data_IF_679840365196
#
_entry.id   IF_679840365196
#
_cell.length_a   1.000
_cell.length_b   1.000
_cell.length_c   1.000
_cell.angle_alpha   90.00
_cell.angle_beta   90.00
_cell.angle_gamma   90.00
#
_symmetry.space_group_name_H-M   'P 1'
#
loop_
_entity.id
_entity.type
_entity.pdbx_description
1 polymer ?
#
# COMPACT_ATOMS: atom_id res chain seq x y z
N UNK A 1 13.49 -12.32 -4.79
CA UNK A 1 12.29 -12.71 -5.51
C UNK A 1 11.24 -13.03 -4.77
N UNK A 2 10.25 -12.72 -4.45
CA UNK A 2 9.04 -12.79 -3.45
C UNK A 2 7.91 -13.83 -4.45
N UNK A 3 7.44 -14.51 -3.57
CA UNK A 3 5.76 -15.40 -4.19
C UNK A 3 4.94 -14.69 -4.80
N UNK A 4 4.90 -13.33 -4.63
CA UNK A 4 3.97 -12.44 -4.88
C UNK A 4 4.12 -10.87 -5.82
N UNK A 5 5.14 -11.01 -7.10
CA UNK A 5 5.24 -10.34 -8.23
C UNK A 5 6.52 -9.33 -7.44
N UNK A 6 7.11 -9.67 -6.60
CA UNK A 6 8.10 -8.59 -5.70
C UNK A 6 7.37 -8.32 -4.35
N UNK A 7 6.13 -8.02 -3.91
CA UNK A 7 5.64 -7.64 -3.08
C UNK A 7 5.65 -8.39 -1.75
N UNK A 8 6.28 -9.40 -1.67
CA UNK A 8 6.68 -10.15 -0.80
C UNK A 8 8.35 -9.83 0.03
N UNK A 9 8.39 -8.74 0.31
CA UNK A 9 9.43 -8.07 0.84
C UNK A 9 10.93 -8.98 1.53
N UNK A 10 11.81 -9.60 0.76
CA UNK A 10 12.67 -10.56 1.92
C UNK A 10 13.34 -9.26 2.68
N UNK A 11 14.40 -8.47 1.59
CA UNK A 11 15.00 -7.25 2.90
C UNK A 11 14.66 -5.97 1.53
N UNK A 12 14.46 -4.95 2.03
CA UNK A 12 14.38 -3.46 1.38
C UNK A 12 15.69 -3.02 0.89
N UNK A 13 16.74 -3.47 1.31
CA UNK A 13 18.07 -3.07 1.09
C UNK A 13 18.70 -3.61 -0.07
N UNK A 14 17.84 -4.13 -0.51
CA UNK A 14 18.61 -5.17 -1.59
C UNK A 14 17.86 -5.15 -2.80
N UNK A 15 18.53 -5.23 -4.27
CA UNK A 15 17.81 -5.04 -5.59
C UNK A 15 17.91 -6.37 -5.39
N UNK A 16 16.53 -6.97 -6.31
CA UNK A 16 16.75 -8.31 -7.34
C UNK A 16 18.35 -8.28 -8.10
N UNK A 17 19.28 -9.85 -7.26
CA UNK A 17 20.44 -9.47 -8.34
C UNK A 17 20.32 -9.92 -9.93
N UNK A 18 19.31 -10.14 -10.44
CA UNK A 18 18.78 -10.63 -11.95
C UNK A 18 18.34 -9.31 -12.37
N UNK A 19 18.01 -8.13 -11.48
CA UNK A 19 17.47 -7.26 -12.18
C UNK A 19 18.10 -6.04 -11.84
N UNK A 20 19.53 -6.19 -11.53
CA UNK A 20 20.67 -5.32 -11.54
C UNK A 20 21.18 -4.92 -9.68
N UNK A 21 21.83 -3.69 -9.44
CA UNK A 21 22.26 -3.20 -8.22
C UNK A 21 21.74 -1.74 -7.88
N UNK A 22 21.98 -1.58 -6.96
CA UNK A 22 22.14 0.18 -6.39
C UNK A 22 22.76 0.98 -7.50
N UNK A 23 23.59 0.78 -7.72
CA UNK A 23 24.49 1.29 -8.88
C UNK A 23 23.83 1.47 -10.17
N UNK A 24 23.33 0.52 -10.70
CA UNK A 24 22.40 0.85 -12.33
C UNK A 24 21.39 1.85 -11.98
N UNK A 25 20.84 1.71 -10.45
CA UNK A 25 19.81 2.18 -10.29
C UNK A 25 20.36 3.75 -9.95
N UNK A 26 21.29 3.83 -9.71
CA UNK A 26 21.99 5.46 -9.63
C UNK A 26 22.43 5.87 -10.88
N UNK A 27 22.63 4.99 -11.68
CA UNK A 27 22.92 5.84 -13.17
C UNK A 27 21.59 5.95 -14.08
N UNK A 28 20.62 5.08 -13.45
CA UNK A 28 19.75 5.54 -14.15
C UNK A 28 19.44 6.72 -13.62
N UNK A 29 18.94 6.90 -13.12
CA UNK A 29 18.07 7.89 -12.18
C UNK A 29 19.15 9.68 -12.34
N UNK A 30 20.78 8.95 -12.94
CA UNK A 30 21.35 10.47 -13.74
C UNK A 30 20.64 10.94 -14.84
N UNK A 31 19.33 10.05 -15.82
CA UNK A 31 18.97 10.06 -16.90
C UNK A 31 17.69 10.27 -16.66
N UNK A 32 16.61 9.92 -15.84
CA UNK A 32 15.56 10.45 -15.84
C UNK A 32 14.97 9.50 -14.02
N UNK A 33 13.95 9.99 -13.79
CA UNK A 33 13.24 10.36 -12.14
C UNK A 33 12.69 9.06 -12.09
N UNK A 34 13.75 8.57 -10.78
CA UNK A 34 12.99 7.07 -10.60
C UNK A 34 12.13 6.99 -9.00
N UNK A 35 11.00 6.13 -9.55
CA UNK A 35 9.91 5.82 -8.44
C UNK A 35 10.43 4.37 -8.07
N UNK A 36 10.18 4.02 -6.53
CA UNK A 36 10.32 3.35 -6.23
C UNK A 36 9.04 2.61 -5.38
N UNK A 37 8.45 1.31 -5.08
CA UNK A 37 7.46 1.09 -4.53
C UNK A 37 8.29 0.90 -2.92
N UNK A 38 7.40 1.45 -2.29
CA UNK A 38 7.96 1.30 -0.58
C UNK A 38 6.58 0.41 -0.26
N UNK A 39 7.15 -1.16 -0.27
CA UNK A 39 6.17 -2.39 0.52
C UNK A 39 6.45 -1.65 1.73
N UNK A 40 5.34 -1.00 2.72
CA UNK A 40 5.35 -0.84 4.14
C UNK A 40 4.10 -1.15 4.51
N UNK A 41 3.01 -1.89 4.25
CA UNK A 41 2.35 -2.89 5.45
C UNK A 41 2.87 -4.12 5.40
N UNK A 42 3.69 -4.66 4.86
CA UNK A 42 4.25 -6.13 5.16
C UNK A 42 5.41 -6.35 4.63
N UNK A 43 5.87 -7.69 5.05
CA UNK A 43 7.57 -8.26 4.51
C UNK A 43 7.10 -9.83 4.63
N UNK A 44 8.03 -10.20 3.80
CA UNK A 44 8.07 -11.57 3.28
C UNK A 44 8.35 -12.33 4.81
N UNK A 45 7.51 -13.51 5.33
CA UNK A 45 7.81 -14.55 6.00
C UNK A 45 8.90 -15.33 5.79
N UNK A 46 9.68 -15.07 4.76
CA UNK A 46 11.03 -15.76 4.12
C UNK A 46 12.47 -14.79 4.29
N UNK A 47 11.87 -13.49 4.97
CA UNK A 47 12.47 -12.73 5.14
C UNK A 47 13.39 -12.63 6.44
N UNK A 48 14.70 -12.04 6.60
CA UNK A 48 15.59 -11.87 7.63
C UNK A 48 14.86 -10.88 8.80
N UNK A 49 14.11 -10.15 8.64
CA UNK A 49 13.32 -9.89 9.69
C UNK A 49 12.11 -10.45 10.52
N UNK A 50 11.42 -11.62 9.36
CA UNK A 50 11.04 -12.61 10.41
C UNK A 50 11.22 -13.97 11.01
N UNK A 51 12.39 -14.09 10.61
CA UNK A 51 13.53 -15.37 10.77
C UNK A 51 14.07 -14.67 12.63
N UNK A 52 14.32 -13.49 12.07
CA UNK A 52 14.66 -12.94 13.94
C UNK A 52 13.70 -12.58 14.46
N UNK A 53 13.05 -11.76 13.96
CA UNK A 53 11.21 -12.19 14.92
C UNK A 53 10.59 -13.17 16.00
N UNK A 54 10.91 -14.40 14.80
CA UNK A 54 10.72 -15.79 15.54
C UNK A 54 11.47 -16.34 16.50
N UNK A 55 12.99 -15.43 16.65
CA UNK A 55 14.26 -15.78 17.75
C UNK A 55 14.22 -14.73 18.82
N UNK A 56 13.33 -13.66 18.97
CA UNK A 56 13.70 -12.52 19.65
C UNK A 56 14.91 -12.13 19.40
N UNK A 57 15.30 -11.54 18.02
CA UNK A 57 16.52 -10.62 17.74
C UNK A 57 16.36 -9.68 16.84
N UNK A 58 16.82 -9.20 17.01
CA UNK A 58 17.50 -7.40 16.03
C UNK A 58 17.83 -7.67 15.11
N UNK A 59 17.65 -6.96 13.77
CA UNK A 59 16.36 -6.55 13.35
C UNK A 59 15.36 -7.49 13.43
N UNK A 60 14.06 -7.17 13.50
CA UNK A 60 12.76 -8.14 13.43
C UNK A 60 11.97 -8.33 14.84
N UNK A 61 12.98 -8.15 16.16
CA UNK A 61 12.19 -7.86 17.11
C UNK A 61 11.05 -6.99 17.50
N UNK A 62 9.91 -8.04 17.94
CA UNK A 62 8.27 -7.23 17.55
C UNK A 62 8.05 -6.13 16.57
N UNK A 63 8.49 -6.56 14.82
CA UNK A 63 8.22 -5.80 13.94
C UNK A 63 7.05 -6.26 13.49
N UNK A 64 6.50 -7.43 13.40
CA UNK A 64 5.49 -8.16 13.12
C UNK A 64 4.65 -8.08 13.91
N UNK A 65 2.91 -7.83 13.22
CA UNK A 65 1.82 -7.78 14.20
C UNK A 65 1.04 -8.80 13.73
N UNK A 66 0.94 -8.96 15.89
CA UNK A 66 0.25 -10.20 16.42
C UNK A 66 -0.53 -10.14 17.46
N UNK A 67 -2.04 -10.85 17.27
CA UNK A 67 -2.79 -10.66 18.15
C UNK A 67 -3.12 -11.78 18.91
N UNK A 68 -3.59 -11.77 19.99
CA UNK A 68 -4.38 -13.17 20.55
C UNK A 68 -6.17 -13.24 20.21
N UNK A 69 -6.03 -14.52 21.03
CA UNK A 69 -7.35 -14.81 20.78
C UNK A 69 -8.69 -14.21 20.85
N UNK A 70 -8.98 -12.83 22.35
CA UNK A 70 -9.68 -11.92 22.06
C UNK A 70 -9.27 -10.27 21.14
N UNK A 71 -8.36 -10.30 20.19
CA UNK A 71 -9.00 -9.53 19.24
C UNK A 71 -10.27 -9.55 18.18
N UNK A 72 -10.93 -8.55 18.42
CA UNK A 72 -11.92 -8.86 17.39
C UNK A 72 -11.96 -7.99 15.99
N UNK A 73 -12.11 -9.26 15.04
CA UNK A 73 -11.73 -9.11 13.99
C UNK A 73 -13.20 -8.85 13.24
N UNK A 74 -14.44 -9.34 13.29
CA UNK A 74 -15.45 -9.19 12.58
C UNK A 74 -15.85 -7.68 12.06
N UNK A 75 -15.01 -6.69 12.26
CA UNK A 75 -15.55 -5.68 11.61
C UNK A 75 -14.14 -5.28 10.44
N UNK A 76 -13.41 -6.36 10.43
CA UNK A 76 -12.25 -6.34 9.57
C UNK A 76 -12.04 -6.14 7.85
N UNK A 77 -12.07 -5.32 7.21
CA UNK A 77 -12.22 -5.19 5.67
C UNK A 77 -11.03 -6.38 5.04
N UNK A 78 -11.53 -6.86 4.36
CA UNK A 78 -10.38 -7.81 4.17
C UNK A 78 -10.20 -7.83 2.51
N UNK A 79 -9.23 -7.56 2.04
CA UNK A 79 -8.96 -7.45 0.41
C UNK A 79 -8.76 -8.70 -0.28
N UNK A 80 -8.77 -9.78 0.30
CA UNK A 80 -8.24 -10.96 -0.11
C UNK A 80 -9.29 -12.60 0.76
N UNK A 81 -9.64 -13.32 0.04
CA UNK A 81 -10.05 -14.34 0.68
C UNK A 81 -9.44 -15.56 1.60
N UNK A 82 -7.78 -15.35 1.53
CA UNK A 82 -7.64 -16.57 2.56
C UNK A 82 -7.42 -16.03 3.74
N UNK A 83 -7.39 -17.07 4.88
CA UNK A 83 -7.41 -16.71 6.11
C UNK A 83 -6.27 -15.45 6.90
N UNK A 84 -6.98 -14.54 7.13
CA UNK A 84 -6.25 -13.17 7.92
C UNK A 84 -5.08 -13.85 8.91
N UNK A 85 -5.70 -14.58 10.01
CA UNK A 85 -5.13 -14.73 11.35
C UNK A 85 -4.26 -16.46 11.07
N UNK A 86 -3.01 -16.43 11.00
CA UNK A 86 -2.05 -17.45 11.33
C UNK A 86 -1.78 -17.85 12.92
N UNK A 87 -2.42 -19.13 13.21
CA UNK A 87 -2.05 -19.60 14.51
C UNK A 87 -0.79 -20.03 14.44
N UNK A 88 0.69 -19.49 15.38
CA UNK A 88 2.09 -19.81 16.12
C UNK A 88 1.97 -19.68 17.60
N UNK A 89 3.20 -20.56 17.85
CA UNK A 89 3.41 -20.64 19.20
C UNK A 89 4.97 -19.54 19.43
N UNK A 90 4.59 -18.90 19.71
CA UNK A 90 5.31 -17.51 19.97
C UNK A 90 6.19 -17.97 21.72
N UNK A 91 7.20 -17.94 21.78
CA UNK A 91 7.66 -17.57 23.60
C UNK A 91 6.90 -18.57 24.21
N UNK A 92 6.57 -20.08 24.08
CA UNK A 92 5.52 -20.86 24.74
C UNK A 92 3.85 -19.91 24.70
N UNK A 93 3.93 -19.23 23.95
CA UNK A 93 2.59 -18.46 23.89
C UNK A 93 1.67 -18.59 22.93
N UNK A 94 0.59 -19.01 22.21
CA UNK A 94 -0.54 -18.88 21.29
C UNK A 94 -0.54 -17.60 20.97
N UNK A 95 -0.17 -16.88 19.78
CA UNK A 95 -0.09 -15.89 19.35
C UNK A 95 -1.13 -16.42 17.53
N UNK A 96 -1.53 -15.23 17.13
CA UNK A 96 -2.22 -14.91 15.64
C UNK A 96 -1.32 -14.23 14.74
N UNK A 97 -0.60 -14.38 13.85
CA UNK A 97 -0.28 -13.86 12.90
C UNK A 97 -1.20 -12.63 12.13
N UNK A 98 -1.06 -12.00 11.90
CA UNK A 98 -2.04 -10.93 10.35
C UNK A 98 -1.55 -10.87 9.81
N UNK A 99 -1.97 -11.14 8.18
CA UNK A 99 -1.81 -11.91 6.92
C UNK A 99 -2.55 -10.90 6.08
N UNK A 100 -2.78 -9.55 5.83
CA UNK A 100 -3.44 -8.96 4.76
C UNK A 100 -3.90 -9.51 3.70
N UNK A 101 -2.48 -9.86 2.55
CA UNK A 101 -2.78 -9.87 1.11
C UNK A 101 -2.42 -11.01 1.14
N UNK A 102 -1.37 -12.29 1.51
CA UNK A 102 -0.71 -13.57 0.96
C UNK A 102 -0.35 -14.33 2.21
N UNK A 103 -0.44 -15.48 2.04
CA UNK A 103 0.35 -16.15 3.12
C UNK A 103 1.45 -16.31 3.27
N UNK A 104 2.64 -15.21 2.55
CA UNK A 104 3.66 -14.66 2.73
C UNK A 104 4.18 -13.33 3.16
N UNK A 105 2.96 -12.28 3.29
CA UNK A 105 3.30 -11.47 3.28
C UNK A 105 2.52 -11.24 4.69
N UNK A 106 3.30 -11.19 5.82
CA UNK A 106 3.44 -10.74 7.22
C UNK A 106 2.80 -9.41 7.72
N UNK A 107 2.00 -8.96 8.19
CA UNK A 107 2.06 -7.45 8.20
C UNK A 107 2.67 -6.90 9.69
N UNK A 108 3.01 -5.76 9.08
CA UNK A 108 3.85 -5.01 10.34
C UNK A 108 3.32 -4.42 11.65
N UNK A 109 4.14 -4.82 12.72
CA UNK A 109 3.01 -3.42 14.02
C UNK A 109 4.03 -2.27 13.71
N UNK A 110 3.15 -1.17 13.40
CA UNK A 110 3.06 0.36 13.07
C UNK A 110 3.08 1.30 14.65
N UNK A 111 2.64 0.05 15.88
CA UNK A 111 2.50 0.78 17.40
C UNK A 111 3.95 0.61 17.68
N UNK A 112 4.90 -0.05 17.35
CA UNK A 112 6.17 -0.14 17.39
C UNK A 112 7.01 0.70 16.62
N UNK A 113 7.50 2.21 17.22
CA UNK A 113 8.18 3.59 16.54
C UNK A 113 9.48 2.54 15.84
N UNK A 114 10.09 1.41 15.93
CA UNK A 114 11.14 0.96 15.72
C UNK A 114 10.92 0.80 14.02
N UNK A 115 9.51 0.18 14.00
CA UNK A 115 9.21 -0.17 12.60
C UNK A 115 9.72 1.36 11.19
N UNK A 116 8.95 1.86 12.04
CA UNK A 116 8.64 3.31 11.22
C UNK A 116 10.25 3.87 11.24
N UNK A 117 11.02 3.94 12.08
CA UNK A 117 12.87 4.36 12.15
C UNK A 117 13.12 3.31 11.02
N UNK A 118 12.74 2.23 11.09
CA UNK A 118 13.43 1.42 10.03
C UNK A 118 13.29 1.56 8.46
N UNK A 119 11.93 1.88 8.39
CA UNK A 119 11.37 2.58 6.89
C UNK A 119 12.14 4.03 6.34
N UNK A 120 12.18 4.78 7.55
CA UNK A 120 13.12 6.03 7.62
C UNK A 120 14.20 6.13 6.95
N UNK A 121 14.72 4.83 7.81
CA UNK A 121 16.24 4.04 6.95
C UNK A 121 16.34 3.73 5.51
N UNK A 122 15.51 2.83 5.17
CA UNK A 122 15.47 2.28 4.04
C UNK A 122 15.14 3.83 2.98
N UNK A 123 14.26 4.69 3.26
CA UNK A 123 13.76 6.13 2.37
C UNK A 123 15.18 6.58 2.33
N UNK A 124 16.09 6.86 3.39
CA UNK A 124 17.37 7.46 3.08
C UNK A 124 18.40 6.55 2.41
N UNK A 125 18.47 5.55 2.46
CA UNK A 125 19.18 4.66 1.36
C UNK A 125 18.65 4.34 -0.46
N UNK A 126 17.22 4.72 -0.31
CA UNK A 126 17.05 5.25 -1.36
C UNK A 126 17.27 6.25 -1.77
N UNK A 127 17.26 7.15 -1.37
CA UNK A 127 17.43 8.35 -1.44
C UNK A 127 18.51 9.00 -2.00
N UNK A 128 19.43 8.29 -1.48
CA UNK A 128 20.92 8.36 -1.72
C UNK A 128 21.38 7.31 -2.99
N UNK A 129 20.58 6.68 -3.56
CA UNK A 129 20.82 5.88 -4.89
C UNK A 129 19.64 6.32 -5.68
N UNK A 130 19.14 7.89 -5.48
CA UNK A 130 18.46 8.48 -6.46
C UNK A 130 17.26 8.61 -7.10
N UNK A 131 16.43 7.65 -5.94
CA UNK A 131 15.02 7.20 -6.01
C UNK A 131 14.27 8.87 -5.18
N UNK A 132 13.78 9.68 -6.32
CA UNK A 132 12.83 10.81 -5.85
C UNK A 132 11.31 10.39 -5.69
N UNK A 133 10.78 9.59 -5.95
CA UNK A 133 9.13 9.23 -6.00
C UNK A 133 8.90 7.83 -5.08
N UNK A 134 8.45 7.85 -4.03
CA UNK A 134 7.95 6.83 -3.50
C UNK A 134 6.46 6.13 -3.43
N UNK A 135 6.26 5.32 -3.99
CA UNK A 135 5.01 4.98 -3.97
C UNK A 135 5.06 3.87 -2.60
N UNK A 136 4.05 4.30 -2.02
CA UNK A 136 3.49 3.71 -0.49
C UNK A 136 2.38 2.76 -1.06
N UNK A 137 2.67 1.07 -1.09
CA UNK A 137 2.22 0.29 -1.16
C UNK A 137 1.58 -0.09 -0.07
N UNK A 138 0.14 -0.31 -0.52
CA UNK A 138 -1.30 -0.94 0.24
C UNK A 138 -1.35 -0.03 1.64
N UNK A 139 -0.99 1.08 1.52
CA UNK A 139 -0.55 1.91 2.75
C UNK A 139 -2.19 2.26 3.37
N UNK A 140 -3.56 1.89 3.01
CA UNK A 140 -4.29 2.14 4.02
C UNK A 140 -4.53 0.73 4.89
N UNK A 141 -3.90 -0.08 4.77
CA UNK A 141 -3.99 -0.75 6.16
C UNK A 141 -3.32 -1.21 6.95
N UNK A 142 -2.20 0.32 6.89
CA UNK A 142 -0.82 -0.09 8.06
C UNK A 142 -1.53 -0.10 9.73
N UNK A 143 -2.60 0.54 9.86
CA UNK A 143 -2.80 0.60 11.26
C UNK A 143 -3.71 -0.46 11.32
N UNK A 144 -3.37 -1.47 12.83
CA UNK A 144 -4.75 -2.57 12.96
C UNK A 144 -5.01 -2.04 14.38
N UNK A 145 -6.32 -1.70 14.82
CA UNK A 145 -6.82 -1.76 16.29
C UNK A 145 -8.18 -2.23 15.75
N UNK A 146 -8.32 -3.12 17.72
CA UNK A 146 -9.49 -3.75 18.09
C UNK A 146 -10.73 -3.34 17.48
N UNK A 147 -11.78 -4.34 17.41
CA UNK A 147 -12.93 -3.85 17.05
C UNK A 147 -13.80 -2.53 15.79
N UNK A 148 -12.25 -2.60 14.94
CA UNK A 148 -12.15 -1.40 13.93
C UNK A 148 -12.13 -2.12 12.60
N UNK A 149 -12.13 -1.35 11.12
CA UNK A 149 -12.28 -2.08 10.14
C UNK A 149 -11.04 -2.49 9.82
N UNK A 150 -9.70 -1.74 10.51
CA UNK A 150 -8.66 -1.88 10.33
C UNK A 150 -8.03 -1.19 9.00
N UNK A 151 -8.67 -0.83 8.41
CA UNK A 151 -8.45 0.26 6.82
C UNK A 151 -8.71 1.92 7.46
N UNK A 152 -8.21 2.61 6.30
CA UNK A 152 -8.31 4.45 6.33
C UNK A 152 -7.68 4.64 7.95
N UNK A 153 -7.37 3.76 8.91
CA UNK A 153 -7.47 4.74 10.11
C UNK A 153 -7.09 5.95 9.98
N UNK A 154 -7.39 6.90 11.09
CA UNK A 154 -6.35 7.91 11.65
C UNK A 154 -5.17 7.81 11.90
N UNK A 155 -4.20 6.87 12.66
CA UNK A 155 -3.02 6.50 12.55
C UNK A 155 -2.38 6.89 11.53
N UNK A 156 -3.11 5.88 10.35
CA UNK A 156 -2.63 5.89 9.19
C UNK A 156 -1.93 7.26 8.36
N UNK A 157 -3.46 7.64 8.51
CA UNK A 157 -3.04 9.27 7.92
C UNK A 157 -1.73 9.84 9.18
N UNK A 158 -1.89 9.98 10.06
CA UNK A 158 -0.50 10.73 10.82
C UNK A 158 0.50 10.44 10.38
N UNK A 159 0.83 8.73 10.23
CA UNK A 159 2.64 8.23 9.83
C UNK A 159 2.55 8.79 8.39
N UNK A 160 1.54 8.77 7.96
CA UNK A 160 1.92 9.07 5.92
C UNK A 160 2.55 10.81 6.00
N UNK A 161 1.96 11.52 7.25
CA UNK A 161 2.44 12.78 7.26
C UNK A 161 3.94 13.16 7.26
N UNK A 162 3.72 12.54 8.35
CA UNK A 162 5.05 12.12 9.08
C UNK A 162 6.69 12.00 7.98
N UNK A 163 5.71 11.05 7.04
CA UNK A 163 6.98 10.33 6.24
C UNK A 163 6.95 10.92 5.28
N UNK A 164 6.04 11.98 4.87
CA UNK A 164 6.09 13.43 3.94
C UNK A 164 6.52 14.37 4.26
N UNK A 165 6.76 14.83 5.74
CA UNK A 165 7.20 15.96 6.14
C UNK A 165 9.10 15.61 6.45
N UNK A 166 9.26 14.48 6.32
CA UNK A 166 10.43 13.20 6.87
C UNK A 166 11.15 13.46 5.24
N UNK A 167 10.70 12.97 4.02
CA UNK A 167 10.98 13.11 3.15
C UNK A 167 11.46 14.25 2.25
N UNK A 168 10.49 15.17 2.68
CA UNK A 168 10.39 16.87 2.32
C UNK A 168 11.55 17.73 2.94
N UNK A 169 12.04 17.08 4.11
CA UNK A 169 13.22 17.78 5.00
C UNK A 169 14.35 17.06 4.04
N UNK A 170 14.33 16.27 4.05
CA UNK A 170 15.66 15.31 3.07
C UNK A 170 16.06 15.57 1.75
N UNK A 171 14.84 15.73 0.95
CA UNK A 171 14.90 16.50 -0.04
C UNK A 171 13.42 17.20 -0.79
N UNK A 172 13.43 18.30 -1.41
CA UNK A 172 12.38 18.80 -1.41
C UNK A 172 11.41 18.80 -2.74
N UNK A 173 12.45 17.99 -3.80
CA UNK A 173 11.83 17.40 -4.79
C UNK A 173 11.77 15.77 -4.82
N UNK A 174 11.67 15.27 -3.83
CA UNK A 174 10.72 13.72 -3.23
C UNK A 174 9.24 13.85 -3.66
N UNK A 175 8.76 12.68 -3.70
CA UNK A 175 7.18 13.19 -4.07
C UNK A 175 6.93 11.84 -3.24
N UNK A 176 5.57 12.07 -2.30
CA UNK A 176 4.98 10.69 -1.98
C UNK A 176 3.53 10.58 -2.69
N UNK A 177 3.63 8.82 -3.08
CA UNK A 177 2.60 8.50 -3.76
C UNK A 177 2.33 7.68 -2.72
N UNK A 178 0.11 7.75 -2.71
CA UNK A 178 -0.41 6.43 -2.11
C UNK A 178 -1.15 5.57 -3.35
N UNK A 179 -1.09 4.42 -2.74
CA UNK A 179 -1.54 3.42 -3.53
C UNK A 179 -3.17 2.57 -2.48
N UNK A 180 -4.15 3.38 -2.75
CA UNK A 180 -5.56 3.01 -1.83
C UNK A 180 -6.50 2.77 -2.44
N UNK A 181 -7.17 1.13 -2.83
CA UNK A 181 -7.92 1.23 -3.82
C UNK A 181 -9.63 0.73 -2.66
N UNK A 182 -9.70 1.97 -2.74
CA UNK A 182 -10.44 2.77 -1.72
C UNK A 182 -11.88 3.58 -2.34
N UNK A 183 -12.78 3.39 -1.83
CA UNK A 183 -14.05 4.75 -2.46
C UNK A 183 -13.34 5.72 -2.48
N UNK A 184 -13.63 6.34 -3.15
CA UNK A 184 -13.66 7.71 -4.04
C UNK A 184 -13.42 8.50 -2.50
N UNK A 185 -14.37 8.84 -2.25
CA UNK A 185 -14.33 10.07 -0.64
C UNK A 185 -12.82 9.88 -0.11
N UNK A 186 -12.92 8.43 0.47
CA UNK A 186 -11.62 7.85 1.69
C UNK A 186 -10.44 7.73 0.31
N UNK A 187 -10.15 7.33 -0.74
CA UNK A 187 -9.11 7.79 -1.21
C UNK A 187 -8.72 9.27 -1.37
N UNK A 188 -9.99 10.05 -1.28
CA UNK A 188 -9.49 11.84 -1.45
C UNK A 188 -8.69 11.91 -0.07
N UNK A 189 -8.93 11.80 0.78
CA UNK A 189 -8.72 11.98 2.15
C UNK A 189 -7.51 11.71 2.55
N UNK A 190 -6.42 10.50 1.51
CA UNK A 190 -4.91 10.46 1.40
C UNK A 190 -4.20 12.37 0.94
N UNK A 191 -4.99 13.12 0.40
CA UNK A 191 -4.19 14.53 0.22
C UNK A 191 -4.26 15.11 1.79
N UNK A 192 -4.86 14.78 2.34
CA UNK A 192 -4.62 15.64 3.57
C UNK A 192 -5.25 16.92 3.90
N UNK A 193 -4.53 17.59 4.36
CA UNK A 193 -4.95 19.33 3.90
C UNK A 193 -3.58 19.83 3.21
N UNK A 194 -3.17 19.10 1.80
CA UNK A 194 -2.10 18.84 1.10
C UNK A 194 -0.71 18.66 2.02
N UNK A 195 -0.75 17.80 3.39
CA UNK A 195 0.35 17.25 4.37
C UNK A 195 0.85 15.76 3.90
N UNK A 196 -0.18 15.29 3.44
CA UNK A 196 0.16 13.61 2.68
C UNK A 196 0.48 13.45 1.61
N UNK A 197 -0.07 12.72 0.74
CA UNK A 197 0.07 12.23 -0.54
C UNK A 197 0.14 13.29 -1.24
N UNK A 198 1.10 13.62 -1.81
CA UNK A 198 1.46 14.15 -3.03
C UNK A 198 0.74 13.94 -4.17
N UNK A 199 0.70 12.86 -5.05
CA UNK A 199 -0.57 11.87 -5.64
C UNK A 199 -1.14 10.69 -5.11
N UNK A 200 -2.65 10.40 -5.38
CA UNK A 200 -2.75 9.49 -5.11
C UNK A 200 -3.27 8.70 -6.64
N UNK A 201 -3.25 7.45 -6.15
CA UNK A 201 -3.96 7.24 -7.61
C UNK A 201 -5.49 7.12 -8.06
N UNK A 202 -5.93 7.51 -9.04
CA UNK A 202 -7.04 7.48 -9.62
C UNK A 202 -7.95 6.50 -10.18
N UNK A 203 -8.23 5.43 -8.82
CA UNK A 203 -9.04 4.37 -9.18
C UNK A 203 -9.84 4.06 -9.43
N UNK A 204 -11.19 5.31 -9.42
CA UNK A 204 -12.46 5.72 -10.38
C UNK A 204 -12.24 5.43 -11.52
N UNK A 205 -11.30 5.98 -11.96
CA UNK A 205 -10.73 5.88 -13.28
C UNK A 205 -11.21 5.04 -14.69
N UNK A 206 -10.26 3.68 -14.04
CA UNK A 206 -10.12 2.65 -14.76
C UNK A 206 -11.72 1.95 -14.92
N UNK A 207 -12.46 1.75 -13.84
CA UNK A 207 -13.85 1.00 -13.85
C UNK A 207 -14.55 1.87 -14.98
N UNK A 208 -14.80 2.91 -14.58
CA UNK A 208 -15.55 3.85 -15.25
C UNK A 208 -15.06 3.82 -16.62
N UNK A 209 -13.75 4.27 -17.64
CA UNK A 209 -13.22 3.54 -18.88
C UNK A 209 -14.17 2.28 -19.14
N UNK A 210 -13.87 1.45 -18.42
CA UNK A 210 -14.59 0.36 -19.28
C UNK A 210 -15.97 -0.22 -18.93
N UNK A 211 -16.83 0.47 -17.99
CA UNK A 211 -18.37 1.15 -18.22
C UNK A 211 -18.38 1.57 -19.51
N UNK A 212 -17.68 2.62 -19.96
CA UNK A 212 -18.23 3.73 -21.08
C UNK A 212 -18.08 2.91 -22.19
N UNK A 213 -17.07 2.24 -22.34
CA UNK A 213 -16.48 1.25 -23.40
C UNK A 213 -17.81 -0.07 -23.28
N UNK A 214 -17.81 -0.50 -22.22
CA UNK A 214 -19.50 -1.79 -22.68
C UNK A 214 -20.75 -1.30 -22.80
N UNK A 215 -20.91 -0.25 -22.51
CA UNK A 215 -22.12 0.18 -22.37
C UNK A 215 -22.56 1.53 -23.29
N UNK A 216 -21.36 1.50 -24.12
CA UNK A 216 -21.30 3.18 -25.22
C UNK A 216 -21.92 4.26 -24.44
N UNK A 217 -21.66 4.38 -23.06
CA UNK A 217 -21.92 5.15 -22.40
C UNK A 217 -21.18 6.80 -21.43
N UNK A 218 -20.87 7.44 -22.14
CA UNK A 218 -19.92 8.48 -21.26
C UNK A 218 -20.34 9.17 -20.26
N UNK A 219 -21.88 9.01 -20.27
CA UNK A 219 -22.57 10.17 -18.86
C UNK A 219 -22.08 9.80 -17.79
N UNK A 220 -21.68 8.92 -17.18
CA UNK A 220 -20.91 8.31 -16.13
C UNK A 220 -19.69 8.96 -15.60
N UNK A 221 -18.65 8.87 -16.45
CA UNK A 221 -17.47 9.48 -16.75
C UNK A 221 -17.46 11.11 -17.19
N UNK A 222 -18.49 11.40 -17.21
CA UNK A 222 -18.90 12.82 -17.74
C UNK A 222 -18.80 13.46 -16.33
N UNK A 223 -19.93 12.91 -15.69
CA UNK A 223 -20.42 13.35 -14.83
C UNK A 223 -19.50 13.56 -13.16
N UNK A 224 -19.06 12.19 -13.79
CA UNK A 224 -17.63 12.04 -12.43
C UNK A 224 -16.61 13.21 -12.00
N UNK A 225 -16.28 13.52 -13.78
CA UNK A 225 -15.28 14.06 -14.07
C UNK A 225 -15.33 15.68 -13.83
N UNK A 226 -16.84 15.80 -14.05
CA UNK A 226 -16.96 17.35 -13.23
C UNK A 226 -16.76 17.44 -11.79
N UNK A 227 -17.17 16.73 -10.95
CA UNK A 227 -17.23 16.84 -9.49
C UNK A 227 -15.91 16.11 -9.25
N UNK A 228 -14.73 15.90 -9.94
CA UNK A 228 -13.49 15.65 -9.38
C UNK A 228 -12.50 16.90 -8.85
N UNK A 229 -12.33 16.01 -7.60
CA UNK A 229 -11.51 17.99 -6.72
C UNK A 229 -10.50 18.11 -7.44
N UNK A 230 -10.55 19.19 -7.73
CA UNK A 230 -9.31 20.22 -8.85
C UNK A 230 -7.93 20.09 -7.95
N UNK A 231 -7.16 19.87 -8.81
CA UNK A 231 -5.52 19.49 -8.11
C UNK A 231 -5.20 20.96 -8.30
N UNK A 232 -3.67 20.83 -7.58
CA UNK A 232 -2.58 22.30 -7.57
C UNK A 232 -1.37 21.35 -7.74
N UNK A 233 -0.43 22.72 -7.68
CA UNK A 233 0.52 22.32 -7.22
C UNK A 233 1.68 21.58 -6.55
N UNK A 234 1.29 20.71 -4.98
CA UNK A 234 1.24 20.34 -4.50
C UNK A 234 0.56 18.69 -4.13
N UNK A 235 -0.43 18.63 -4.87
CA UNK A 235 -1.45 17.12 -5.01
C UNK A 235 -2.13 17.20 -6.60
N UNK A 236 -1.46 16.07 -6.81
CA UNK A 236 -2.29 15.41 -8.26
C UNK A 236 -2.66 14.30 -8.15
N UNK A 237 -3.63 13.78 -9.12
CA UNK A 237 -3.58 12.18 -9.13
C UNK A 237 -2.84 11.57 -10.63
N UNK A 238 -2.32 10.43 -10.18
CA UNK A 238 -1.72 9.75 -10.60
C UNK A 238 -3.27 8.68 -12.23
N UNK A 239 -3.59 9.08 -12.94
CA UNK A 239 -3.99 8.11 -13.89
C UNK A 239 -3.66 7.21 -14.42
N UNK A 240 -4.51 6.04 -14.30
CA UNK A 240 -4.27 4.81 -15.07
C UNK A 240 -5.07 3.97 -15.61
N UNK A 241 -5.05 3.11 -16.46
CA UNK A 241 -6.34 2.51 -17.09
C UNK A 241 -6.32 0.65 -16.63
N UNK A 242 -5.41 0.31 -16.28
CA UNK A 242 -5.15 -1.10 -15.66
C UNK A 242 -3.62 -1.45 -14.52
N UNK A 243 -3.53 -1.72 -13.64
CA UNK A 243 -2.23 -2.32 -13.00
C UNK A 243 -2.21 -3.86 -13.02
N UNK A 244 -1.12 -4.21 -12.33
CA UNK A 244 -0.75 -5.72 -11.85
C UNK A 244 -1.49 -6.17 -11.58
N UNK A 245 -2.81 -5.62 -10.45
CA UNK A 245 -3.88 -6.36 -9.48
C UNK A 245 -5.07 -5.55 -10.78
N UNK A 246 -5.10 -5.76 -11.85
CA UNK A 246 -6.33 -5.76 -12.24
C UNK A 246 -7.31 -4.20 -12.68
N UNK A 247 -8.36 -4.41 -12.82
CA UNK A 247 -9.05 -3.42 -12.31
C UNK A 247 -10.19 -3.40 -11.04
N UNK A 248 -9.97 -2.79 -10.06
CA UNK A 248 -10.88 -2.49 -8.87
C UNK A 248 -12.12 -2.07 -9.09
N UNK A 249 -12.90 -2.80 -8.35
CA UNK A 249 -14.51 -1.88 -8.70
C UNK A 249 -14.82 -0.95 -7.28
N UNK A 250 -14.55 -1.51 -6.44
CA UNK A 250 -14.44 -0.87 -5.20
C UNK A 250 -14.70 0.72 -5.18
N UNK A 251 -13.57 1.43 -5.97
CA UNK A 251 -14.11 2.79 -6.22
C UNK A 251 -14.77 3.72 -6.84
N UNK A 252 -15.92 2.67 -7.56
CA UNK A 252 -16.85 3.30 -8.30
C UNK A 252 -18.38 2.55 -7.40
N UNK A 253 -17.93 2.36 -6.33
CA UNK A 253 -19.44 1.31 -5.30
C UNK A 253 -19.92 3.33 -5.07
N UNK A 254 -21.42 3.46 -5.49
CA UNK A 254 -22.15 4.36 -5.25
C UNK A 254 -22.09 5.37 -6.15
N UNK A 255 -20.97 5.17 -7.61
CA UNK A 255 -20.96 5.90 -8.55
C UNK A 255 -22.08 5.28 -9.65
N UNK A 256 -21.55 4.05 -9.22
CA UNK A 256 -22.70 3.19 -11.01
C UNK A 256 -23.87 2.53 -9.66
N UNK A 257 -24.74 2.62 -9.82
CA UNK A 257 -26.18 1.53 -9.61
C UNK A 257 -26.62 1.02 -10.19
N UNK A 258 -26.46 -0.53 -10.17
CA UNK A 258 -26.95 -1.40 -10.77
C UNK A 258 -25.99 -2.49 -11.90
N UNK A 259 -24.14 -2.18 -11.79
CA UNK A 259 -23.97 -3.14 -12.55
C UNK A 259 -24.56 -4.61 -13.07
N UNK A 260 -24.66 -4.92 -13.81
CA UNK A 260 -25.50 -6.37 -13.78
C UNK A 260 -24.12 -6.92 -13.08
N UNK A 261 -25.06 -8.38 -12.38
CA UNK A 261 -24.16 -9.19 -11.84
C UNK A 261 -23.33 -10.15 -12.54
N UNK A 262 -23.51 -10.35 -13.75
CA UNK A 262 -22.61 -10.86 -14.84
C UNK A 262 -21.10 -9.99 -15.17
N UNK A 263 -21.14 -8.70 -15.11
CA UNK A 263 -19.91 -7.90 -15.17
C UNK A 263 -18.72 -7.93 -13.87
N UNK A 264 -19.61 -8.06 -13.07
CA UNK A 264 -18.93 -8.40 -11.88
C UNK A 264 -17.90 -9.59 -11.96
N UNK A 265 -18.20 -10.14 -12.89
CA UNK A 265 -16.71 -11.41 -13.08
C UNK A 265 -15.90 -10.81 -14.14
N UNK A 266 -15.52 -9.56 -14.32
CA UNK A 266 -14.79 -9.49 -14.85
C UNK A 266 -14.15 -9.01 -13.62
N UNK A 267 -13.83 -9.19 -12.50
CA UNK A 267 -12.53 -9.37 -11.36
C UNK A 267 -11.79 -10.36 -12.30
N UNK A 268 -10.29 -9.26 -12.55
CA UNK A 268 -9.43 -10.18 -12.95
C UNK A 268 -9.26 -10.84 -12.43
N UNK A 269 -8.40 -12.51 -12.37
CA UNK A 269 -8.22 -13.15 -11.75
C UNK A 269 -7.39 -12.89 -11.14
N UNK A 270 -7.24 -12.79 -9.66
CA UNK A 270 -6.40 -12.61 -8.43
C UNK A 270 -6.16 -13.66 -8.75
N UNK A 271 -5.04 -13.85 -9.23
CA UNK A 271 -3.99 -15.09 -9.23
C UNK A 271 -2.74 -14.55 -8.19
#
# INVERSE_FOLDING_TARGET
>A
SSSDSGFAVKDHYKIEPRLGSWTDIRNFSKKTTVMADLVINHASSRGLWFANFLKDKSPGKNYFFTVNNKFNVSKVIRPREHRLLKKIKLFNKNQYLWRTFSPDQIDLNFKNPKVLMRFLKIIINSLNHGVRIFRLDAIAYLWKENGTKCINHTNTHNIIKFIRFFTEQLNTESLIITETNLPEKENLSYFGNQDESNWIYNFSLPPLIVYCLLFEDSSKITQWSKKLKKTNNKNNYLNFIASHDGIGMRPIEGLINNMPVSYTHLRAHET
#
